data_IF_886613679452
#
_entry.id   IF_886613679452
#
_cell.length_a   1.000
_cell.length_b   1.000
_cell.length_c   1.000
_cell.angle_alpha   90.00
_cell.angle_beta   90.00
_cell.angle_gamma   90.00
#
_symmetry.space_group_name_H-M   'P 1'
#
loop_
_entity.id
_entity.type
_entity.pdbx_description
1 polymer ?
#
# COMPACT_ATOMS: atom_id res chain seq x y z
N UNK A 1 -14.36 33.40 17.18
CA UNK A 1 -15.31 33.02 16.30
C UNK A 1 -15.09 31.13 15.57
N UNK A 2 -14.43 30.66 16.51
CA UNK A 2 -13.78 29.30 15.62
C UNK A 2 -14.15 28.00 16.49
N UNK A 3 -14.19 28.27 17.58
CA UNK A 3 -14.54 26.98 18.42
C UNK A 3 -15.27 26.08 18.83
N UNK A 4 -16.66 26.42 18.12
CA UNK A 4 -17.82 26.14 18.27
C UNK A 4 -18.21 24.76 17.13
N UNK A 5 -16.99 24.46 16.16
CA UNK A 5 -17.25 23.70 15.07
C UNK A 5 -16.92 22.52 15.00
N UNK A 6 -16.18 22.17 15.88
CA UNK A 6 -15.37 20.86 16.16
C UNK A 6 -15.87 19.81 17.26
N UNK A 7 -17.21 19.99 18.13
CA UNK A 7 -18.06 19.40 18.84
C UNK A 7 -18.67 18.18 18.34
N UNK A 8 -19.51 18.88 17.18
CA UNK A 8 -20.64 17.89 16.34
C UNK A 8 -19.79 17.02 14.69
N UNK A 9 -18.21 17.27 15.04
CA UNK A 9 -18.19 16.14 13.59
C UNK A 9 -17.53 14.95 14.19
N UNK A 10 -18.92 14.23 14.00
CA UNK A 10 -19.15 12.96 14.05
C UNK A 10 -18.00 12.45 13.01
N UNK A 11 -16.70 11.91 13.24
CA UNK A 11 -16.04 11.60 11.90
C UNK A 11 -16.61 10.37 11.32
N UNK A 12 -17.53 10.20 10.33
CA UNK A 12 -18.46 9.54 9.51
C UNK A 12 -17.40 8.98 8.88
N UNK A 13 -16.62 7.84 9.58
CA UNK A 13 -15.41 7.32 7.90
C UNK A 13 -16.02 6.13 7.02
N UNK A 14 -15.42 6.30 6.05
CA UNK A 14 -16.13 5.22 5.42
C UNK A 14 -15.27 3.77 5.49
N UNK A 15 -15.87 3.31 5.63
CA UNK A 15 -15.71 1.67 6.25
C UNK A 15 -14.76 0.93 4.77
N UNK A 16 -15.49 1.38 3.79
CA UNK A 16 -14.40 0.66 2.44
C UNK A 16 -12.94 0.98 2.26
N UNK A 17 -12.44 2.09 2.87
CA UNK A 17 -11.17 2.50 2.90
C UNK A 17 -10.42 1.14 3.50
N UNK A 18 -11.07 0.62 4.83
CA UNK A 18 -10.46 -0.41 5.44
C UNK A 18 -10.07 -1.47 5.06
N UNK A 19 -10.72 -1.52 3.15
CA UNK A 19 -11.00 -3.32 3.38
C UNK A 19 -9.74 -3.39 2.32
N UNK A 20 -8.72 -4.49 2.43
CA UNK A 20 -7.95 -5.58 1.56
C UNK A 20 -8.61 -5.50 0.36
N UNK A 21 -8.03 -4.93 -0.70
CA UNK A 21 -8.52 -5.23 -2.18
C UNK A 21 -8.76 -6.44 -2.45
N UNK A 22 -10.35 -7.20 -3.10
CA UNK A 22 -9.53 -8.83 -3.19
C UNK A 22 -9.04 -8.89 -4.27
N UNK A 23 -8.38 -10.00 -4.17
CA UNK A 23 -7.62 -10.92 -5.18
C UNK A 23 -8.64 -11.36 -6.51
N UNK A 24 -7.57 -11.40 -7.51
CA UNK A 24 -8.54 -11.60 -8.73
C UNK A 24 -8.13 -13.53 -8.54
N UNK A 25 -9.25 -14.43 -9.13
CA UNK A 25 -9.05 -15.61 -8.80
C UNK A 25 -7.75 -16.24 -10.34
N UNK A 26 -7.40 -15.20 -11.57
CA UNK A 26 -6.73 -15.42 -12.55
C UNK A 26 -4.96 -14.78 -12.31
N UNK A 27 -5.06 -14.49 -10.96
CA UNK A 27 -3.71 -13.63 -10.67
C UNK A 27 -2.22 -14.31 -10.84
N UNK A 28 -1.02 -13.95 -11.29
CA UNK A 28 0.18 -14.73 -11.13
C UNK A 28 0.47 -14.19 -9.81
N UNK A 29 1.11 -15.67 -9.40
CA UNK A 29 2.08 -15.44 -8.01
C UNK A 29 3.23 -14.51 -8.55
N UNK A 30 3.48 -13.73 -7.36
CA UNK A 30 4.94 -12.91 -7.52
C UNK A 30 5.99 -13.14 -6.80
N UNK A 31 6.05 -14.77 -6.35
CA UNK A 31 6.67 -15.17 -4.97
C UNK A 31 7.89 -14.41 -4.94
N UNK A 32 8.97 -14.00 -5.89
CA UNK A 32 10.59 -13.17 -5.56
C UNK A 32 9.48 -11.70 -5.09
N UNK A 33 8.83 -11.53 -5.36
CA UNK A 33 8.54 -10.29 -4.81
C UNK A 33 8.04 -9.80 -3.31
N UNK A 34 7.07 -11.26 -2.92
CA UNK A 34 6.32 -11.79 -1.73
C UNK A 34 7.88 -12.37 -0.83
N UNK A 35 8.26 -12.85 -1.55
CA UNK A 35 9.81 -13.42 -0.76
C UNK A 35 10.51 -12.35 -0.20
N UNK A 36 10.84 -11.33 -0.66
CA UNK A 36 11.52 -10.06 -0.48
C UNK A 36 11.16 -8.68 0.75
N UNK A 37 9.43 -9.10 0.79
CA UNK A 37 8.44 -8.18 1.27
C UNK A 37 8.87 -8.75 2.71
N UNK A 38 8.68 -10.31 2.73
CA UNK A 38 8.77 -10.86 4.24
C UNK A 38 10.25 -10.54 4.87
N UNK A 39 11.56 -10.87 3.60
CA UNK A 39 12.61 -10.75 3.93
C UNK A 39 12.95 -9.37 4.78
N UNK A 40 12.15 -8.62 4.41
CA UNK A 40 12.12 -7.03 5.34
C UNK A 40 11.68 -7.12 6.26
N UNK A 41 10.51 -7.81 6.30
CA UNK A 41 9.86 -7.84 7.89
C UNK A 41 10.33 -8.65 8.53
N UNK A 42 11.14 -9.84 8.51
CA UNK A 42 11.83 -10.65 8.94
C UNK A 42 13.21 -9.98 9.90
N UNK A 43 13.72 -9.15 8.71
CA UNK A 43 15.10 -8.27 9.22
C UNK A 43 14.92 -7.23 10.44
N UNK A 44 13.66 -6.83 10.22
CA UNK A 44 13.28 -5.70 11.43
C UNK A 44 13.09 -4.38 10.79
N UNK A 45 13.06 -5.11 9.32
CA UNK A 45 12.59 -3.21 8.75
C UNK A 45 11.88 -2.05 9.17
N UNK A 46 11.27 -1.17 9.49
CA UNK A 46 10.73 -0.27 9.84
C UNK A 46 9.76 0.19 8.30
N UNK A 47 9.93 0.27 7.22
CA UNK A 47 9.20 0.58 6.08
C UNK A 47 9.62 -0.16 5.10
N UNK A 48 8.71 -0.34 4.60
CA UNK A 48 8.07 -1.12 3.18
C UNK A 48 7.74 0.14 2.26
N UNK A 49 8.51 0.08 0.82
CA UNK A 49 7.91 1.24 -0.27
C UNK A 49 8.38 0.48 -1.27
N UNK A 50 6.40 0.30 -1.99
CA UNK A 50 6.51 0.34 -3.20
C UNK A 50 6.09 1.48 -3.75
N UNK A 51 6.66 1.81 -4.95
CA UNK A 51 6.86 2.70 -5.82
C UNK A 51 6.94 2.58 -7.27
N UNK A 52 5.81 2.72 -8.02
CA UNK A 52 5.95 2.69 -9.75
C UNK A 52 4.49 3.21 -9.91
N UNK A 53 4.59 3.96 -11.18
CA UNK A 53 3.00 4.36 -12.02
C UNK A 53 2.11 3.56 -11.66
N UNK A 54 0.90 3.76 -12.32
CA UNK A 54 -0.04 3.16 -11.87
C UNK A 54 0.01 1.61 -13.45
N UNK A 55 -0.63 1.29 -12.50
CA UNK A 55 -0.87 0.17 -13.48
C UNK A 55 0.32 -1.37 -13.27
N UNK A 56 1.11 -0.90 -12.80
CA UNK A 56 2.25 -2.11 -12.14
C UNK A 56 1.98 -2.96 -11.25
N UNK A 57 0.49 -3.20 -10.98
CA UNK A 57 0.16 -4.34 -9.36
C UNK A 57 0.83 -3.84 -8.91
N UNK A 58 1.33 -2.94 -8.36
CA UNK A 58 1.45 -2.54 -6.32
C UNK A 58 0.53 -3.15 -5.86
N UNK A 59 -0.91 -2.49 -5.50
CA UNK A 59 -1.88 -2.44 -5.37
C UNK A 59 -1.93 -4.27 -4.26
N UNK A 60 -2.08 -4.80 -5.89
CA UNK A 60 -2.82 -6.47 -6.12
C UNK A 60 -1.48 -7.27 -5.27
N UNK A 61 0.27 -6.64 -5.79
CA UNK A 61 1.03 -7.32 -4.82
C UNK A 61 1.40 -7.28 -3.50
N UNK A 62 0.82 -6.36 -3.01
CA UNK A 62 0.62 -6.08 -1.58
C UNK A 62 -0.64 -6.68 -0.88
N UNK A 63 -1.72 -6.96 -1.49
CA UNK A 63 -3.05 -7.66 -1.25
C UNK A 63 -2.48 -8.96 -1.09
N UNK A 64 -1.78 -9.52 -2.11
CA UNK A 64 -1.26 -10.87 -2.40
C UNK A 64 -0.20 -11.00 -1.33
N UNK A 65 0.20 -10.43 -0.82
CA UNK A 65 1.19 -10.82 0.19
C UNK A 65 0.33 -10.61 1.74
N UNK A 66 -0.21 -9.63 2.18
CA UNK A 66 -1.73 -9.43 3.27
C UNK A 66 -2.08 -10.45 2.97
N UNK A 67 -2.35 -11.36 2.25
CA UNK A 67 -3.10 -12.81 2.82
C UNK A 67 -2.73 -13.99 2.74
N UNK A 68 -1.35 -13.91 3.15
CA UNK A 68 -0.11 -14.78 3.55
C UNK A 68 0.39 -14.58 4.46
N UNK A 69 0.37 -13.08 4.93
CA UNK A 69 0.90 -12.56 6.06
C UNK A 69 0.54 -12.91 7.66
N UNK A 70 1.46 -13.66 8.08
CA UNK A 70 1.34 -13.84 9.52
C UNK A 70 1.29 -12.79 10.71
N UNK A 71 1.78 -11.57 10.39
CA UNK A 71 1.41 -10.38 11.52
C UNK A 71 -0.09 -10.15 11.12
N UNK A 72 -0.69 -9.49 12.61
CA UNK A 72 -1.97 -8.83 12.34
C UNK A 72 -2.06 -7.50 11.32
N UNK A 73 -2.87 -7.28 10.25
CA UNK A 73 -2.68 -6.51 9.28
C UNK A 73 -3.77 -5.48 9.39
N UNK A 74 -3.43 -4.11 8.96
CA UNK A 74 -4.44 -3.22 8.97
C UNK A 74 -4.18 -2.38 7.89
N UNK A 75 -5.47 -2.03 6.53
CA UNK A 75 -5.45 -1.60 5.19
C UNK A 75 -6.22 -0.14 5.76
N UNK A 76 -5.66 0.90 5.16
CA UNK A 76 -5.72 2.25 4.75
C UNK A 76 -5.69 2.79 3.10
N UNK A 77 -6.94 2.81 2.49
CA UNK A 77 -6.86 3.45 1.08
C UNK A 77 -6.73 4.76 1.23
N UNK A 78 -6.47 5.75 0.59
CA UNK A 78 -5.86 7.21 0.76
C UNK A 78 -6.21 7.55 -0.33
N UNK A 79 -7.29 8.66 -0.55
CA UNK A 79 -7.52 9.91 -1.74
C UNK A 79 -7.20 11.31 -1.43
N UNK A 80 -8.25 11.67 -2.10
CA UNK A 80 -7.28 13.67 -2.36
C UNK A 80 -8.49 14.16 -1.24
N UNK A 81 -9.66 13.69 -0.72
CA UNK A 81 -10.51 14.29 0.57
C UNK A 81 -9.40 13.91 1.78
N UNK A 82 -8.44 13.25 2.10
CA UNK A 82 -7.59 13.10 3.03
C UNK A 82 -6.55 13.47 3.03
N UNK A 83 -6.58 15.25 2.78
CA UNK A 83 -5.41 15.92 2.85
C UNK A 83 -5.75 16.99 3.99
N UNK A 84 -6.87 16.84 4.41
CA UNK A 84 -6.88 17.51 5.62
C UNK A 84 -6.38 16.91 6.65
N UNK A 85 -5.25 17.39 8.06
CA UNK A 85 -4.69 16.85 8.65
C UNK A 85 -5.41 16.17 9.69
N UNK A 86 -6.66 16.80 9.99
CA UNK A 86 -7.29 16.21 10.92
C UNK A 86 -7.87 15.05 10.56
N UNK A 87 -8.72 14.93 9.44
CA UNK A 87 -9.30 13.90 8.63
C UNK A 87 -8.45 12.86 8.51
N UNK A 88 -7.22 13.07 8.00
CA UNK A 88 -6.03 11.76 8.07
C UNK A 88 -5.45 11.46 9.32
N UNK A 89 -5.76 11.79 10.31
CA UNK A 89 -5.46 11.48 11.54
C UNK A 89 -6.40 10.79 12.10
N UNK A 90 -7.57 10.92 11.58
CA UNK A 90 -9.05 10.01 12.31
C UNK A 90 -8.90 8.93 11.51
N UNK A 91 -9.18 8.72 10.19
CA UNK A 91 -8.37 7.49 8.95
C UNK A 91 -7.54 6.41 9.64
N UNK A 92 -6.23 7.70 9.87
CA UNK A 92 -4.78 6.80 10.50
C UNK A 92 -4.57 6.00 12.21
N UNK A 93 -5.89 6.63 12.93
CA UNK A 93 -5.90 5.99 13.97
C UNK A 93 -7.09 4.48 14.15
N UNK A 94 -8.44 5.55 13.20
CA UNK A 94 -8.74 3.99 13.25
C UNK A 94 -8.75 3.15 12.49
N UNK A 95 -7.35 2.72 11.50
CA UNK A 95 -7.00 2.07 10.58
C UNK A 95 -5.98 1.27 12.02
N UNK A 96 -5.26 1.90 12.58
CA UNK A 96 -4.65 1.04 13.90
C UNK A 96 -5.45 0.83 14.82
N UNK A 97 -6.74 0.80 15.08
CA UNK A 97 -7.82 0.63 16.03
C UNK A 97 -8.06 -0.94 15.92
N UNK A 98 -7.90 -1.47 14.51
CA UNK A 98 -8.52 -2.37 13.66
C UNK A 98 -7.46 -3.57 14.52
N UNK A 99 -6.26 -2.98 14.78
CA UNK A 99 -5.33 -3.85 15.17
C UNK A 99 -5.03 -4.07 16.61
N UNK A 100 -5.69 -2.96 17.42
CA UNK A 100 -5.70 -2.76 19.10
C UNK A 100 -6.53 -1.89 19.42
N UNK A 101 -7.90 -1.75 19.95
CA UNK A 101 -9.19 -1.02 19.73
C UNK A 101 -8.30 0.49 21.01
N UNK A 102 -7.38 0.12 21.81
CA UNK A 102 -6.48 1.06 22.58
C UNK A 102 -5.77 2.01 21.98
N UNK A 103 -4.98 1.45 21.20
CA UNK A 103 -4.02 2.32 20.55
C UNK A 103 -5.09 3.67 19.53
N UNK A 104 -4.52 4.72 19.95
CA UNK A 104 -5.01 5.87 19.28
C UNK A 104 -6.20 6.73 20.46
N UNK A 105 -6.71 5.90 21.00
CA UNK A 105 -7.66 6.15 22.24
C UNK A 105 -7.62 7.68 23.01
N UNK A 106 -6.42 8.22 23.70
CA UNK A 106 -6.02 9.59 23.62
C UNK A 106 -5.56 10.17 23.03
N UNK A 107 -5.46 10.47 21.51
CA UNK A 107 -6.01 11.15 20.64
C UNK A 107 -7.32 11.39 19.98
N UNK A 108 -8.47 10.23 20.12
CA UNK A 108 -9.31 10.45 19.99
C UNK A 108 -10.29 11.81 20.57
N UNK A 109 -9.91 11.37 21.91
CA UNK A 109 -9.94 12.15 23.45
C UNK A 109 -9.90 13.67 23.22
N UNK A 110 -8.42 13.69 22.80
CA UNK A 110 -8.06 14.80 22.53
C UNK A 110 -8.61 15.71 21.24
N UNK A 111 -9.03 15.05 20.26
CA UNK A 111 -9.58 15.76 18.66
C UNK A 111 -11.09 15.68 19.67
N UNK A 112 -11.76 15.58 20.48
CA UNK A 112 -12.79 15.53 21.14
C UNK A 112 -13.15 16.57 22.19
N UNK A 113 -11.70 17.17 22.75
CA UNK A 113 -11.75 18.76 23.49
C UNK A 113 -11.99 19.72 22.49
N UNK A 114 -12.43 20.77 23.89
CA UNK A 114 -12.49 22.31 23.61
C UNK A 114 -11.21 23.16 22.75
N UNK A 115 -10.21 22.19 23.59
CA UNK A 115 -9.25 22.79 23.13
C UNK A 115 -7.83 21.69 22.90
N UNK A 116 -7.93 21.29 21.69
CA UNK A 116 -7.46 19.65 20.71
C UNK A 116 -5.85 20.28 21.16
N UNK A 117 -4.80 19.47 21.43
CA UNK A 117 -3.42 19.87 21.81
C UNK A 117 -2.82 20.23 19.87
N UNK A 118 -1.69 20.67 19.75
CA UNK A 118 -0.98 20.43 18.44
C UNK A 118 -0.62 18.85 18.13
N UNK A 119 -0.51 19.21 16.65
CA UNK A 119 -0.67 17.75 15.70
C UNK A 119 0.47 17.10 16.18
N UNK A 120 1.69 17.71 16.99
CA UNK A 120 2.78 17.54 17.18
C UNK A 120 3.12 16.44 18.55
N UNK A 121 2.29 17.15 19.27
CA UNK A 121 1.90 16.26 20.31
C UNK A 121 0.79 15.13 20.69
N UNK A 122 -0.05 14.93 19.98
CA UNK A 122 -1.02 14.32 19.11
C UNK A 122 0.10 12.49 18.89
N UNK A 123 1.00 13.18 18.12
CA UNK A 123 1.96 12.00 17.39
C UNK A 123 2.68 11.51 17.93
N UNK A 124 3.27 12.22 19.64
CA UNK A 124 4.04 11.82 20.52
C UNK A 124 3.41 11.01 21.49
N UNK A 125 2.20 11.20 21.62
CA UNK A 125 0.74 10.48 22.34
C UNK A 125 0.84 8.97 21.54
N UNK A 126 0.88 8.91 20.56
CA UNK A 126 0.38 7.92 19.67
C UNK A 126 1.27 7.03 19.05
N UNK A 127 2.50 7.87 19.20
CA UNK A 127 3.81 6.51 18.76
C UNK A 127 4.13 5.83 20.49
N UNK A 128 3.97 6.45 21.48
CA UNK A 128 3.88 6.17 22.77
C UNK A 128 3.30 4.49 23.12
N UNK A 129 1.66 4.96 22.68
CA UNK A 129 0.87 3.97 22.55
C UNK A 129 0.90 2.66 21.79
N UNK A 130 1.83 3.24 20.30
CA UNK A 130 1.86 1.96 19.89
C UNK A 130 3.19 1.40 20.19
N UNK A 131 4.00 1.74 21.00
CA UNK A 131 5.23 1.50 21.79
C UNK A 131 4.57 0.36 22.94
N UNK A 132 4.27 0.48 23.13
CA UNK A 132 2.97 -0.37 24.32
C UNK A 132 2.88 -1.06 23.73
N UNK A 133 2.27 -1.38 22.36
CA UNK A 133 1.58 -2.37 22.10
C UNK A 133 2.48 -3.67 21.83
N UNK A 134 2.55 -4.86 22.59
CA UNK A 134 3.59 -5.85 22.38
C UNK A 134 3.69 -6.58 21.46
N UNK A 135 3.15 -6.63 20.26
CA UNK A 135 2.64 -7.88 19.27
C UNK A 135 2.96 -7.12 18.32
N UNK A 136 4.05 -7.80 17.40
CA UNK A 136 4.44 -7.06 16.03
C UNK A 136 2.87 -6.56 14.91
N UNK A 137 2.77 -5.66 14.18
CA UNK A 137 1.59 -5.67 13.54
C UNK A 137 2.45 -5.14 11.79
N UNK A 138 1.20 -5.08 10.91
CA UNK A 138 1.56 -4.39 10.13
C UNK A 138 0.31 -3.15 9.75
N UNK A 139 0.65 -2.34 8.97
CA UNK A 139 -0.36 -1.02 8.75
C UNK A 139 -0.12 -0.69 7.27
N UNK A 140 -0.60 -1.07 6.06
CA UNK A 140 -0.70 -0.76 4.88
C UNK A 140 -1.52 0.79 4.60
N UNK A 141 -0.77 2.05 3.63
CA UNK A 141 -1.30 2.33 3.25
C UNK A 141 -1.05 2.61 1.57
N UNK A 142 -2.44 2.88 0.75
CA UNK A 142 -2.37 2.41 -0.47
C UNK A 142 -2.72 4.12 -0.57
N UNK A 143 -2.83 3.93 -2.11
CA UNK A 143 -2.78 5.51 -2.39
C UNK A 143 -1.84 6.94 -1.94
N UNK A 144 -0.91 6.70 -1.06
CA UNK A 144 -0.12 7.72 -0.99
C UNK A 144 0.44 8.74 -1.38
N UNK A 145 0.70 8.46 -2.62
CA UNK A 145 0.57 9.84 -3.51
C UNK A 145 -0.46 10.98 -3.67
N UNK A 146 -1.07 10.53 -3.13
CA UNK A 146 -2.91 11.58 -2.80
C UNK A 146 -2.57 12.50 -2.14
N UNK A 147 -1.99 11.91 -0.87
CA UNK A 147 -1.25 13.12 0.15
C UNK A 147 -0.50 13.96 -0.42
N UNK A 148 -0.70 15.37 -0.65
CA UNK A 148 -0.07 16.47 -1.13
C UNK A 148 0.28 17.41 0.53
N UNK A 149 -0.40 17.50 1.48
CA UNK A 149 0.14 18.19 2.74
C UNK A 149 0.59 17.98 3.38
N UNK A 150 1.73 19.52 3.35
CA UNK A 150 2.63 19.10 3.90
C UNK A 150 3.07 18.70 5.16
N UNK A 151 1.77 19.27 6.12
CA UNK A 151 1.85 19.31 7.62
C UNK A 151 1.33 17.40 8.47
N UNK A 152 0.70 16.63 7.12
CA UNK A 152 0.57 14.91 7.26
C UNK A 152 2.40 14.65 7.15
N UNK A 153 3.24 14.94 5.18
CA UNK A 153 4.07 14.59 5.52
C UNK A 153 5.18 14.55 6.94
N UNK A 154 5.02 15.93 7.60
CA UNK A 154 5.71 16.09 8.47
C UNK A 154 5.31 14.92 9.62
N UNK A 155 3.80 14.45 9.95
CA UNK A 155 3.67 13.72 11.16
C UNK A 155 3.98 12.24 10.38
N UNK A 156 4.05 11.88 9.52
CA UNK A 156 4.61 10.45 8.47
C UNK A 156 6.08 10.35 8.89
N UNK A 157 6.99 11.51 8.85
CA UNK A 157 8.00 11.43 8.70
C UNK A 157 8.33 11.28 10.42
N UNK A 158 8.18 12.22 11.21
CA UNK A 158 8.04 11.57 12.35
C UNK A 158 7.93 10.84 13.10
N UNK A 159 6.97 10.03 12.73
CA UNK A 159 6.07 8.72 12.91
C UNK A 159 7.71 7.84 12.33
N UNK A 160 7.98 7.51 11.09
CA UNK A 160 8.62 7.13 10.92
C UNK A 160 10.75 7.06 11.65
N UNK A 161 10.89 8.48 11.99
CA UNK A 161 12.52 8.72 12.57
C UNK A 161 11.97 7.81 14.13
N UNK A 162 10.89 7.93 14.41
CA UNK A 162 10.70 7.24 15.74
C UNK A 162 9.47 6.10 16.07
N UNK A 163 10.18 4.92 14.95
CA UNK A 163 8.98 4.38 14.59
C UNK A 163 9.05 2.96 15.77
N UNK A 164 8.12 2.33 16.69
CA UNK A 164 8.29 1.93 17.82
C UNK A 164 8.43 0.13 16.57
N UNK A 165 9.16 -0.87 17.30
CA UNK A 165 9.40 -1.81 16.88
C UNK A 165 8.63 -2.70 16.31
N UNK A 166 7.35 -2.75 17.42
CA UNK A 166 6.14 -3.48 16.95
C UNK A 166 5.63 -2.88 15.43
N UNK A 167 5.70 -1.64 15.19
CA UNK A 167 4.99 -1.30 14.05
C UNK A 167 5.87 -1.63 12.51
N UNK A 168 5.32 -2.26 11.53
CA UNK A 168 5.86 -2.24 10.41
C UNK A 168 4.86 -1.41 8.97
N UNK A 169 5.42 -0.31 8.62
CA UNK A 169 4.79 0.51 7.52
C UNK A 169 4.79 0.03 6.11
N UNK A 170 3.77 -0.07 5.45
CA UNK A 170 3.74 -0.70 4.03
C UNK A 170 3.14 0.63 3.39
N UNK A 171 4.04 1.53 2.92
CA UNK A 171 3.35 2.46 1.83
C UNK A 171 3.58 2.01 0.35
N UNK A 172 2.13 1.96 -0.27
CA UNK A 172 2.04 1.84 -1.50
C UNK A 172 1.61 3.16 -2.40
N UNK A 173 2.54 3.57 -3.38
CA UNK A 173 2.91 4.84 -4.08
C UNK A 173 2.93 5.12 -5.32
N UNK A 174 2.84 6.42 -6.28
CA UNK A 174 2.83 6.52 -7.53
C UNK A 174 4.56 6.72 -7.58
N UNK A 175 5.07 7.78 -7.09
CA UNK A 175 5.98 8.23 -6.86
C UNK A 175 6.98 8.48 -5.37
N UNK A 176 7.62 8.64 -5.16
CA UNK A 176 9.11 8.61 -4.36
C UNK A 176 8.29 9.87 -3.20
N UNK A 177 8.00 9.49 -1.99
CA UNK A 177 6.86 10.12 -1.21
C UNK A 177 8.26 11.53 -0.82
N UNK A 178 7.58 12.51 -0.02
CA UNK A 178 8.80 13.28 0.31
C UNK A 178 8.65 13.15 2.21
N UNK A 179 9.25 12.05 2.33
CA UNK A 179 9.40 11.40 3.50
C UNK A 179 11.57 10.92 3.74
N UNK A 180 11.65 10.97 4.74
CA UNK A 180 13.06 10.23 5.27
C UNK A 180 13.92 9.09 4.62
N UNK A 181 13.50 8.89 3.29
CA UNK A 181 13.18 8.02 2.48
C UNK A 181 14.83 7.34 2.67
N UNK A 182 16.00 8.70 2.05
CA UNK A 182 17.50 8.43 2.13
C UNK A 182 18.13 7.99 3.60
N UNK A 183 17.61 8.40 4.59
CA UNK A 183 17.98 8.07 5.62
C UNK A 183 17.31 7.39 6.47
N UNK A 184 16.48 6.15 6.17
CA UNK A 184 16.05 4.91 5.97
C UNK A 184 16.85 3.57 5.22
N UNK A 185 17.20 4.36 4.21
CA UNK A 185 18.04 3.46 3.42
C UNK A 185 19.34 3.46 4.14
N UNK A 186 19.89 4.60 4.37
CA UNK A 186 21.24 4.42 5.11
C UNK A 186 21.12 3.68 6.46
N UNK A 187 19.98 3.21 6.77
CA UNK A 187 19.88 2.67 8.57
C UNK A 187 19.22 1.49 8.22
N UNK A 188 19.45 0.84 6.60
CA UNK A 188 19.27 -0.33 6.56
C UNK A 188 17.71 -0.26 7.27
N UNK A 189 16.83 0.26 7.28
CA UNK A 189 15.33 0.10 7.55
C UNK A 189 13.66 0.42 6.62
N UNK A 190 14.92 0.19 5.57
CA UNK A 190 13.43 0.06 4.50
C UNK A 190 14.11 -0.97 2.98
N UNK A 191 12.88 -1.31 2.98
CA UNK A 191 12.28 -2.58 2.04
C UNK A 191 12.08 -1.56 0.92
N UNK A 192 12.21 -1.60 -0.44
CA UNK A 192 12.30 -1.14 -1.55
C UNK A 192 11.84 -1.87 -2.81
N UNK A 193 10.43 -1.64 -3.17
CA UNK A 193 10.08 -2.24 -4.52
C UNK A 193 9.77 -0.78 -5.67
N UNK A 194 10.73 -0.86 -6.51
CA UNK A 194 10.20 0.28 -7.50
C UNK A 194 9.58 -0.92 -8.71
N UNK A 195 9.84 -0.03 -9.79
CA UNK A 195 9.11 -0.15 -11.08
C UNK A 195 10.20 -1.27 -11.81
N UNK A 196 11.25 -1.28 -11.99
CA UNK A 196 11.75 -2.56 -12.48
C UNK A 196 11.78 -3.49 -11.66
N UNK A 197 11.59 -3.67 -10.80
CA UNK A 197 11.42 -4.66 -9.63
C UNK A 197 9.89 -5.55 -10.25
N UNK A 198 8.90 -4.63 -10.06
CA UNK A 198 7.09 -4.92 -10.77
C UNK A 198 7.13 -5.54 -11.91
N UNK A 199 8.15 -5.33 -12.74
CA UNK A 199 8.10 -5.76 -14.61
C UNK A 199 7.62 -6.87 -14.52
N UNK A 200 7.22 -7.46 -15.29
CA UNK A 200 6.76 -9.36 -15.13
C UNK A 200 8.06 -9.52 -15.87
N UNK A 201 8.49 -11.19 -15.71
CA UNK A 201 9.44 -11.77 -16.01
C UNK A 201 9.10 -12.14 -17.28
N UNK A 202 10.02 -13.37 -18.07
CA UNK A 202 9.47 -13.56 -18.96
C UNK A 202 8.42 -15.55 -18.92
N UNK A 203 9.32 -15.92 -17.35
CA UNK A 203 8.21 -16.65 -17.13
C UNK A 203 7.03 -16.26 -16.51
N UNK A 204 6.86 -15.31 -15.79
CA UNK A 204 5.46 -14.73 -14.78
C UNK A 204 4.76 -14.09 -16.74
N UNK A 205 5.09 -13.77 -17.76
CA UNK A 205 4.15 -13.38 -18.94
C UNK A 205 4.08 -14.46 -19.44
N UNK A 206 4.93 -15.85 -19.71
CA UNK A 206 4.05 -17.14 -20.19
C UNK A 206 2.95 -17.76 -19.15
N UNK A 207 3.43 -17.81 -18.12
CA UNK A 207 2.22 -18.10 -17.18
C UNK A 207 1.07 -17.53 -17.65
N UNK A 208 0.95 -16.01 -17.53
CA UNK A 208 -0.22 -15.14 -18.10
C UNK A 208 -0.91 -15.66 -18.90
N UNK A 209 -0.13 -15.75 -20.57
CA UNK A 209 -0.71 -16.15 -21.38
C UNK A 209 -0.58 -17.45 -21.97
N UNK A 210 -0.35 -18.63 -21.27
CA UNK A 210 -0.05 -19.70 -21.66
C UNK A 210 -1.04 -20.94 -20.60
N UNK A 211 -0.78 -20.46 -19.36
CA UNK A 211 -1.70 -21.00 -18.10
C UNK A 211 -2.82 -20.66 -17.80
N UNK A 212 -3.10 -19.11 -17.73
CA UNK A 212 -4.06 -17.91 -17.61
C UNK A 212 -5.35 -18.05 -18.34
N UNK A 213 -4.64 -17.15 -19.72
CA UNK A 213 -5.05 -17.16 -20.61
C UNK A 213 -5.81 -18.17 -21.65
N UNK A 214 -4.46 -19.04 -21.68
CA UNK A 214 -4.59 -20.17 -22.45
C UNK A 214 -4.11 -20.19 -24.42
N UNK A 215 -3.62 -18.76 -24.46
CA UNK A 215 -3.19 -19.20 -26.26
C UNK A 215 -2.15 -19.60 -26.43
N UNK A 216 -1.42 -20.32 -25.45
CA UNK A 216 -0.53 -21.29 -26.16
C UNK A 216 0.57 -20.49 -27.13
N UNK A 217 1.40 -19.30 -26.79
CA UNK A 217 2.01 -18.64 -27.36
C UNK A 217 3.63 -19.18 -27.14
N UNK A 218 4.69 -19.35 -28.25
CA UNK A 218 5.98 -19.85 -28.40
C UNK A 218 6.60 -18.88 -27.52
N UNK A 219 7.73 -19.29 -26.93
CA UNK A 219 9.00 -18.55 -26.07
C UNK A 219 9.40 -16.97 -27.06
N UNK A 220 9.48 -17.17 -28.47
CA UNK A 220 9.49 -16.22 -29.10
C UNK A 220 8.40 -14.92 -29.16
N UNK A 221 7.18 -15.33 -29.11
CA UNK A 221 6.56 -14.21 -29.13
C UNK A 221 5.38 -13.74 -28.01
N UNK A 222 6.68 -14.51 -26.71
CA UNK A 222 6.55 -14.19 -25.22
C UNK A 222 7.71 -13.15 -24.97
N UNK A 223 8.89 -12.99 -25.55
CA UNK A 223 9.84 -12.42 -25.53
C UNK A 223 9.33 -10.96 -26.49
N UNK A 224 8.97 -10.82 -27.43
CA UNK A 224 8.19 -9.75 -28.36
C UNK A 224 7.11 -8.87 -27.06
N UNK A 225 6.42 -9.81 -26.93
CA UNK A 225 5.73 -9.07 -25.99
C UNK A 225 5.85 -8.41 -24.66
N UNK A 226 7.23 -8.84 -24.11
CA UNK A 226 7.23 -8.58 -22.77
C UNK A 226 8.49 -7.50 -23.14
N UNK A 227 9.30 -7.66 -24.43
CA UNK A 227 9.76 -6.53 -24.77
C UNK A 227 8.96 -5.16 -25.11
N UNK A 228 7.84 -5.42 -26.06
CA UNK A 228 6.98 -4.27 -26.50
C UNK A 228 6.15 -4.04 -25.47
N UNK A 229 5.63 -4.63 -24.49
CA UNK A 229 5.23 -3.79 -22.76
C UNK A 229 6.47 -3.61 -21.97
N UNK A 230 7.75 -3.77 -21.56
CA UNK A 230 8.47 -3.82 -21.00
C UNK A 230 8.22 -4.35 -19.66
N UNK A 231 7.17 -5.35 -19.60
CA UNK A 231 6.49 -6.26 -18.43
C UNK A 231 5.91 -5.35 -17.94
N UNK A 232 4.90 -4.32 -18.14
CA UNK A 232 4.14 -3.86 -17.41
C UNK A 232 2.73 -4.32 -17.92
N UNK A 233 1.81 -4.99 -16.83
CA UNK A 233 0.83 -5.82 -16.35
C UNK A 233 0.00 -5.44 -17.02
N UNK A 234 -0.45 -4.08 -16.83
CA UNK A 234 -1.62 -3.55 -17.80
C UNK A 234 -1.40 -3.67 -19.18
N UNK A 235 -0.31 -2.96 -19.58
CA UNK A 235 0.28 -3.03 -21.03
C UNK A 235 -0.01 -4.83 -21.84
N UNK A 236 0.45 -6.00 -20.54
CA UNK A 236 -0.09 -7.27 -21.17
C UNK A 236 -1.21 -7.65 -21.05
N UNK A 237 -1.77 -7.01 -19.90
CA UNK A 237 -3.29 -7.25 -19.69
C UNK A 237 -4.25 -6.73 -21.41
N UNK A 238 -3.71 -5.82 -21.47
CA UNK A 238 -4.38 -4.90 -23.10
C UNK A 238 -4.14 -5.58 -24.27
N UNK A 239 -2.79 -6.40 -24.18
CA UNK A 239 -2.09 -7.40 -25.48
C UNK A 239 -3.32 -8.53 -25.28
N UNK A 240 -3.43 -9.04 -23.92
CA UNK A 240 -4.52 -10.03 -23.95
C UNK A 240 -5.10 -9.87 -24.69
N UNK A 241 -6.76 -9.18 -24.30
CA UNK A 241 -7.39 -9.06 -25.10
C UNK A 241 -8.02 -8.93 -26.09
N UNK A 242 -6.51 -8.32 -27.12
CA UNK A 242 -6.44 -7.90 -28.27
C UNK A 242 -6.29 -8.96 -28.69
N UNK A 243 -5.86 -9.93 -28.42
CA UNK A 243 -5.43 -11.72 -28.94
C UNK A 243 -6.61 -12.55 -28.85
N UNK A 244 -6.94 -12.18 -27.48
CA UNK A 244 -8.49 -13.05 -27.41
C UNK A 244 -9.54 -12.37 -28.23
N UNK A 245 -9.80 -11.27 -28.97
CA UNK A 245 -10.79 -11.06 -29.50
C UNK A 245 -10.28 -11.00 -31.08
N UNK A 246 -9.08 -11.27 -31.39
CA UNK A 246 -8.85 -11.51 -32.92
C UNK A 246 -9.06 -12.94 -33.20
N UNK A 247 -8.58 -13.78 -32.02
CA UNK A 247 -8.56 -15.66 -31.94
C UNK A 247 -10.47 -15.90 -32.46
N UNK A 248 -10.82 -15.36 -31.67
CA UNK A 248 -12.97 -15.40 -31.57
C UNK A 248 -13.39 -14.90 -32.86
N UNK A 249 -12.72 -13.82 -33.51
CA UNK A 249 -12.99 -13.14 -34.66
C UNK A 249 -12.45 -14.68 -36.08
N UNK A 250 -11.56 -15.01 -35.98
CA UNK A 250 -11.24 -16.37 -36.65
C UNK A 250 -11.87 -17.22 -36.56
N UNK A 251 -12.30 -17.52 -35.72
CA UNK A 251 -13.14 -18.92 -34.96
C UNK A 251 -14.74 -18.73 -35.51
N UNK A 252 -15.30 -17.71 -35.75
CA UNK A 252 -16.29 -17.49 -36.55
C UNK A 252 -16.97 -18.01 -37.58
N UNK A 253 -15.58 -17.82 -38.34
CA UNK A 253 -16.20 -18.38 -40.13
C UNK A 253 -15.54 -19.63 -40.01
N UNK A 254 -16.94 -20.24 -39.87
CA UNK A 254 -17.07 -21.73 -40.42
C UNK A 254 -18.63 -21.98 -40.48
#
# INVERSE_FOLDING_TARGET
MGATRWAEMELTLLATKFYVPPLRPDLIPRSRLIERLDEGLSVGHCLTLVSAPAGFGKTTLVSEWSAACDRKLAWLTLDQDDNAPFTFMGYFVAALQIIDKQIGQGLVDALQSSQPPSIDSMIIGLVNEIADHSRPFVLVMDDYHLIENSDIHRVMAFLLDHMPESMHLVLVTRVEPPLPIAKLRGRGMLTELHREDLRFTEQEVADLFNQVIGLGLTESEIESLRYRTEGWIAGLQMAAFALQGMISARGGTC
#
